data_IF_232453899663
#
_entry.id   IF_232453899663
#
_cell.length_a   1.000
_cell.length_b   1.000
_cell.length_c   1.000
_cell.angle_alpha   90.00
_cell.angle_beta   90.00
_cell.angle_gamma   90.00
#
_symmetry.space_group_name_H-M   'P 1'
#
loop_
_entity.id
_entity.type
_entity.pdbx_description
1 polymer ?
#
# COMPACT_ATOMS: atom_id res chain seq x y z
N UNK A 1 11.23 9.23 -3.12
CA UNK A 1 9.95 9.80 -3.96
C UNK A 1 8.77 9.61 -3.31
N UNK A 2 8.03 10.43 -2.57
CA UNK A 2 7.34 11.77 -2.72
C UNK A 2 7.09 11.76 -4.15
N UNK A 3 5.58 11.29 -4.29
CA UNK A 3 4.95 11.33 -6.01
C UNK A 3 3.98 12.56 -5.76
N UNK A 4 3.13 13.16 -4.55
CA UNK A 4 2.73 13.80 -4.71
C UNK A 4 3.00 15.51 -5.05
N UNK A 5 3.98 15.96 -4.75
CA UNK A 5 4.16 17.41 -5.25
C UNK A 5 4.74 17.27 -6.77
N UNK A 6 5.86 16.50 -6.87
CA UNK A 6 6.61 16.84 -8.74
C UNK A 6 4.91 15.92 -8.89
N UNK A 7 3.60 15.68 -9.27
CA UNK A 7 2.66 15.50 -10.17
C UNK A 7 1.57 16.39 -10.24
N UNK A 8 1.31 17.07 -8.96
CA UNK A 8 0.95 18.16 -8.72
C UNK A 8 1.36 19.37 -9.45
N UNK A 9 2.55 19.73 -9.22
CA UNK A 9 3.15 20.36 -10.24
C UNK A 9 3.17 20.69 -11.40
N UNK A 10 3.08 19.28 -12.13
CA UNK A 10 3.12 19.38 -13.21
C UNK A 10 1.61 19.16 -13.97
N UNK A 11 0.40 18.83 -13.46
CA UNK A 11 -0.94 19.30 -13.12
C UNK A 11 -1.39 20.50 -13.39
N UNK A 12 -0.60 21.31 -12.41
CA UNK A 12 -0.54 22.90 -12.02
C UNK A 12 0.06 23.53 -13.61
N UNK A 13 1.42 23.18 -13.10
CA UNK A 13 2.40 24.32 -14.32
C UNK A 13 2.03 23.96 -16.01
N UNK A 14 0.76 22.90 -15.92
CA UNK A 14 -0.16 23.16 -17.55
C UNK A 14 -1.04 23.65 -17.97
N UNK A 15 -0.54 25.03 -17.50
CA UNK A 15 -1.38 26.34 -17.35
C UNK A 15 -1.75 26.56 -18.81
N UNK A 16 -2.09 25.34 -20.12
CA UNK A 16 -2.04 26.06 -21.61
C UNK A 16 -3.07 24.67 -21.88
N UNK A 17 -4.37 24.51 -23.00
CA UNK A 17 -4.60 24.10 -23.68
C UNK A 17 -5.09 22.19 -23.60
N UNK A 18 -5.05 22.15 -22.75
CA UNK A 18 -5.63 20.44 -22.47
C UNK A 18 -7.16 20.60 -23.13
N UNK A 19 -7.19 20.50 -24.46
CA UNK A 19 -8.63 19.80 -25.00
C UNK A 19 -9.27 18.58 -24.29
N UNK A 20 -10.43 18.79 -23.08
CA UNK A 20 -11.23 17.98 -22.17
C UNK A 20 -12.47 17.85 -23.22
N UNK A 21 -12.92 16.41 -23.64
CA UNK A 21 -14.05 16.51 -24.32
C UNK A 21 -14.96 15.64 -23.92
N UNK A 22 -15.96 15.75 -23.28
CA UNK A 22 -17.07 14.65 -22.69
C UNK A 22 -17.95 13.68 -23.35
N UNK A 23 -17.49 13.98 -24.66
CA UNK A 23 -17.84 13.14 -25.84
C UNK A 23 -17.61 12.47 -26.71
N UNK A 24 -16.30 12.17 -26.84
CA UNK A 24 -15.50 11.41 -27.54
C UNK A 24 -15.02 11.99 -28.83
N UNK A 25 -14.66 13.36 -29.31
CA UNK A 25 -13.97 13.70 -30.31
C UNK A 25 -12.99 14.68 -30.15
N UNK A 26 -11.89 15.03 -29.07
CA UNK A 26 -10.57 15.52 -29.02
C UNK A 26 -9.53 14.91 -29.59
N UNK A 27 -8.76 15.88 -30.30
CA UNK A 27 -7.30 14.67 -30.86
C UNK A 27 -6.32 14.84 -30.76
N UNK A 28 -5.95 15.44 -29.27
CA UNK A 28 -4.85 15.08 -28.49
C UNK A 28 -5.07 14.50 -27.03
N UNK A 29 -4.37 13.22 -26.43
CA UNK A 29 -4.19 12.73 -25.56
C UNK A 29 -3.35 13.37 -24.51
N UNK A 30 -3.70 13.74 -23.20
CA UNK A 30 -2.87 13.25 -22.20
C UNK A 30 -2.66 12.17 -21.89
N UNK A 31 -2.05 11.43 -22.92
CA UNK A 31 -1.28 10.04 -22.14
C UNK A 31 0.15 10.82 -21.86
N UNK A 32 0.14 10.29 -20.71
CA UNK A 32 1.96 10.23 -20.49
C UNK A 32 2.28 8.39 -21.00
N UNK A 33 3.02 9.28 -22.06
CA UNK A 33 3.31 7.84 -23.12
C UNK A 33 4.45 6.90 -22.33
N UNK A 34 4.62 7.49 -21.09
CA UNK A 34 5.63 6.72 -20.72
C UNK A 34 4.79 5.26 -19.65
N UNK A 35 3.97 5.78 -19.73
CA UNK A 35 3.11 4.56 -18.90
C UNK A 35 1.95 3.75 -19.64
N UNK A 36 2.72 2.60 -20.03
CA UNK A 36 1.42 1.76 -21.22
C UNK A 36 0.37 1.21 -20.44
N UNK A 37 0.46 0.84 -19.40
CA UNK A 37 -0.61 0.41 -18.50
C UNK A 37 -1.45 0.73 -17.47
N UNK A 38 -1.66 1.66 -16.85
CA UNK A 38 -2.34 2.74 -16.24
C UNK A 38 -2.49 4.40 -16.49
N UNK A 39 -3.84 4.43 -17.54
CA UNK A 39 -4.14 5.78 -17.45
C UNK A 39 -5.37 6.02 -16.77
N UNK A 40 -5.20 7.02 -16.03
CA UNK A 40 -5.93 8.10 -14.61
C UNK A 40 -6.94 8.79 -15.50
N UNK A 41 -8.06 8.68 -15.44
CA UNK A 41 -9.08 9.80 -15.84
C UNK A 41 -9.96 10.63 -15.27
N UNK A 42 -9.36 11.48 -14.71
CA UNK A 42 -9.47 12.56 -13.68
C UNK A 42 -10.94 13.38 -14.36
N UNK A 43 -12.46 13.56 -14.06
CA UNK A 43 -13.21 14.60 -14.32
C UNK A 43 -12.96 15.97 -13.66
N UNK A 44 -13.03 16.90 -14.36
CA UNK A 44 -12.58 18.89 -13.74
C UNK A 44 -14.39 18.95 -13.77
N UNK A 45 -14.93 18.49 -14.06
CA UNK A 45 -16.42 18.79 -13.95
C UNK A 45 -16.85 19.54 -12.48
N UNK A 46 -18.25 20.38 -12.39
CA UNK A 46 -19.05 20.55 -11.13
C UNK A 46 -19.64 19.11 -10.96
N UNK A 47 -19.72 18.46 -11.59
CA UNK A 47 -20.25 17.07 -10.79
C UNK A 47 -19.42 16.17 -10.87
N UNK A 48 -18.13 16.22 -10.45
CA UNK A 48 -17.13 15.37 -10.17
C UNK A 48 -17.42 14.93 -9.13
N UNK A 49 -17.55 13.42 -8.85
CA UNK A 49 -17.24 12.69 -7.55
C UNK A 49 -16.68 11.53 -7.57
N UNK A 50 -16.20 11.40 -6.06
CA UNK A 50 -15.11 10.43 -5.49
C UNK A 50 -16.16 9.18 -5.59
N UNK A 51 -15.68 7.91 -5.30
CA UNK A 51 -16.03 6.70 -5.64
C UNK A 51 -17.14 6.09 -4.73
N UNK A 52 -17.81 6.90 -4.14
CA UNK A 52 -19.14 7.28 -3.15
C UNK A 52 -20.28 7.49 -3.96
N UNK A 53 -19.68 8.57 -4.95
CA UNK A 53 -20.74 9.29 -5.55
C UNK A 53 -21.52 10.76 -5.09
N UNK A 54 -20.48 10.95 -3.13
CA UNK A 54 -21.75 11.45 -2.47
C UNK A 54 -20.79 13.06 -2.54
N UNK A 55 -19.38 13.09 -2.61
CA UNK A 55 -18.73 14.07 -2.68
C UNK A 55 -17.79 14.56 -3.85
N UNK A 56 -17.51 15.61 -3.98
CA UNK A 56 -16.53 16.16 -5.02
C UNK A 56 -15.10 16.15 -4.74
N UNK A 57 -14.04 15.46 -5.11
CA UNK A 57 -12.69 15.36 -5.12
C UNK A 57 -12.16 16.38 -5.45
N UNK A 58 -12.35 17.34 -6.25
CA UNK A 58 -11.73 18.72 -6.82
C UNK A 58 -10.40 19.27 -6.11
N UNK A 59 -11.18 19.61 -4.81
CA UNK A 59 -10.24 20.08 -4.01
C UNK A 59 -9.14 19.15 -3.20
N UNK A 60 -9.00 17.97 -3.57
CA UNK A 60 -8.35 16.56 -2.60
C UNK A 60 -7.57 16.06 -3.90
N UNK A 61 -7.22 16.66 -4.97
CA UNK A 61 -6.75 15.70 -6.01
C UNK A 61 -5.27 15.73 -5.44
N UNK A 62 -4.82 16.74 -4.88
CA UNK A 62 -3.16 16.68 -3.98
C UNK A 62 -3.17 15.20 -3.00
N UNK A 63 -4.05 14.20 -2.78
CA UNK A 63 -4.11 13.33 -1.80
C UNK A 63 -4.25 11.91 -2.86
N UNK A 64 -4.47 12.17 -3.83
CA UNK A 64 -3.76 10.82 -4.80
C UNK A 64 -2.91 10.46 -4.65
N UNK A 65 -2.01 9.53 -4.02
CA UNK A 65 -0.91 8.99 -4.20
C UNK A 65 0.11 9.96 -2.94
N UNK A 66 0.00 9.97 -1.89
CA UNK A 66 0.11 10.97 -1.44
C UNK A 66 1.02 10.05 -0.18
N UNK A 67 0.52 8.51 -0.24
CA UNK A 67 1.17 7.72 0.69
C UNK A 67 -0.06 7.15 2.02
N UNK A 68 -1.27 7.63 1.69
CA UNK A 68 -2.28 7.51 2.29
C UNK A 68 -2.95 7.08 1.51
N UNK A 69 -3.94 5.86 2.09
CA UNK A 69 -5.36 5.31 1.44
C UNK A 69 -6.30 6.24 1.94
N UNK A 70 -7.10 7.27 1.34
CA UNK A 70 -8.31 7.54 1.03
C UNK A 70 -9.68 6.81 0.58
N UNK A 71 -9.99 6.33 1.93
CA UNK A 71 -11.16 4.91 1.50
C UNK A 71 -12.21 5.72 2.51
N UNK A 72 -12.27 6.26 3.59
CA UNK A 72 -13.05 7.14 4.21
C UNK A 72 -13.36 8.42 4.57
N UNK A 73 -14.20 8.93 4.94
CA UNK A 73 -14.11 10.61 5.61
C UNK A 73 -14.51 11.05 4.17
N UNK A 74 -13.55 12.51 3.87
CA UNK A 74 -14.05 13.67 3.19
C UNK A 74 -13.98 13.43 2.05
N UNK A 75 -13.26 12.41 1.31
CA UNK A 75 -13.78 11.91 -0.24
C UNK A 75 -12.52 10.34 0.21
N UNK A 76 -13.36 9.25 -0.87
CA UNK A 76 -13.03 8.20 -1.29
C UNK A 76 -12.33 8.05 -2.31
N UNK A 77 -10.66 7.93 -2.57
CA UNK A 77 -10.23 7.48 -4.24
C UNK A 77 -10.10 6.10 -4.10
N UNK A 78 -10.49 5.08 -2.87
CA UNK A 78 -10.27 3.37 -3.13
C UNK A 78 -11.27 2.84 -4.00
N UNK A 79 -11.23 3.20 -5.04
CA UNK A 79 -11.76 2.19 -6.31
C UNK A 79 -10.73 2.21 -8.00
N UNK A 80 -11.23 1.73 -8.88
CA UNK A 80 -10.88 1.67 -10.36
C UNK A 80 -10.80 3.00 -10.98
N UNK A 81 -11.64 3.19 -10.49
CA UNK A 81 -11.58 5.08 -11.55
C UNK A 81 -10.57 5.74 -10.73
N UNK A 82 -9.99 5.91 -9.56
CA UNK A 82 -8.56 6.19 -9.17
C UNK A 82 -7.09 5.53 -9.03
N UNK A 83 -7.46 4.27 -9.46
CA UNK A 83 -6.53 3.05 -9.51
C UNK A 83 -6.30 3.09 -8.04
N UNK A 84 -7.29 2.61 -7.45
CA UNK A 84 -6.78 2.45 -5.81
C UNK A 84 -6.00 3.74 -4.99
N UNK A 85 -6.21 4.59 -5.32
CA UNK A 85 -5.22 5.71 -4.79
C UNK A 85 -4.21 5.75 -5.15
N UNK A 86 -3.89 5.63 -6.49
CA UNK A 86 -2.93 5.13 -7.20
C UNK A 86 -2.12 4.57 -6.77
N UNK A 87 -2.78 3.45 -5.54
CA UNK A 87 -2.30 2.42 -5.15
C UNK A 87 -2.13 2.26 -3.80
N UNK A 88 -2.07 3.32 -3.44
CA UNK A 88 -2.23 3.80 -1.56
C UNK A 88 -3.17 2.88 -1.22
N UNK A 89 -4.23 2.70 -1.82
CA UNK A 89 -5.74 1.77 -0.95
C UNK A 89 -5.38 0.15 -2.01
N UNK A 90 -4.40 0.07 -2.26
CA UNK A 90 -4.22 -1.57 -2.54
C UNK A 90 -4.14 -1.83 -3.74
N UNK A 91 -4.87 -2.82 -4.50
CA UNK A 91 -4.57 -3.06 -6.13
C UNK A 91 -5.85 -3.70 -6.51
N UNK A 92 -6.68 -3.22 -7.42
CA UNK A 92 -8.12 -3.87 -8.32
C UNK A 92 -8.11 -5.13 -8.06
N UNK A 93 -8.99 -5.88 -7.14
CA UNK A 93 -9.59 -7.17 -7.73
C UNK A 93 -10.14 -7.05 -8.60
N UNK A 94 -10.26 -8.60 -9.24
CA UNK A 94 -10.89 -8.69 -10.26
C UNK A 94 -12.36 -8.70 -10.12
N UNK A 95 -13.14 -8.20 -9.07
CA UNK A 95 -14.11 -7.67 -8.86
C UNK A 95 -14.12 -6.28 -9.01
N UNK A 96 -13.84 -5.51 -9.12
CA UNK A 96 -13.21 -3.56 -9.69
C UNK A 96 -13.10 -3.23 -8.15
N UNK A 97 -12.93 -4.07 -6.85
CA UNK A 97 -13.30 -3.10 -5.68
C UNK A 97 -11.19 -3.09 -5.12
N UNK A 98 -11.20 -2.18 -4.98
CA UNK A 98 -9.68 -2.38 -4.22
C UNK A 98 -9.38 -2.86 -2.80
N UNK A 99 -8.19 -3.82 -2.88
CA UNK A 99 -7.92 -4.96 -2.27
C UNK A 99 -6.77 -4.35 -1.58
N UNK A 100 -6.48 -4.40 0.02
CA UNK A 100 -5.19 -4.43 0.79
C UNK A 100 -4.99 -4.95 2.11
N UNK A 101 -3.96 -5.69 1.85
CA UNK A 101 -3.64 -5.96 3.66
C UNK A 101 -3.23 -5.41 4.17
N UNK A 102 -3.79 -4.99 4.99
CA UNK A 102 -3.60 -3.74 6.28
C UNK A 102 -2.04 -3.89 7.49
N UNK A 103 -1.36 -3.85 7.55
CA UNK A 103 -0.41 -3.58 8.56
C UNK A 103 -0.76 -2.94 10.06
N UNK A 104 -0.18 -3.24 10.87
CA UNK A 104 -0.60 -2.10 12.12
C UNK A 104 -0.85 -0.42 12.10
N UNK A 105 -0.65 -0.20 11.50
CA UNK A 105 -0.60 1.73 11.27
C UNK A 105 -1.22 1.69 9.86
N UNK A 106 -2.00 0.81 9.01
CA UNK A 106 -3.11 0.99 8.17
C UNK A 106 -2.71 0.95 6.77
N UNK A 107 -1.19 0.88 7.08
CA UNK A 107 -0.25 0.63 5.54
C UNK A 107 -0.65 -0.63 4.54
N UNK A 108 -0.55 -0.50 3.35
CA UNK A 108 -0.96 -1.20 2.54
C UNK A 108 0.34 -2.36 2.28
N UNK A 109 -0.12 -3.62 1.98
CA UNK A 109 0.96 -4.69 1.88
C UNK A 109 0.29 -5.62 1.11
N UNK A 110 1.22 -5.45 -0.26
CA UNK A 110 1.10 -6.36 -1.56
C UNK A 110 1.73 -7.72 -1.37
N UNK A 111 1.00 -8.62 -1.37
CA UNK A 111 1.54 -10.08 -1.32
C UNK A 111 2.17 -10.66 -2.52
N UNK A 112 2.21 -10.23 -3.74
CA UNK A 112 2.92 -10.14 -4.87
C UNK A 112 4.41 -9.12 -4.64
N UNK A 113 4.58 -8.22 -4.58
CA UNK A 113 5.50 -7.59 -4.53
C UNK A 113 6.58 -8.04 -3.06
N UNK A 114 5.56 -8.56 -2.03
CA UNK A 114 7.03 -9.03 -0.69
C UNK A 114 7.15 -10.34 -1.02
N UNK A 115 6.38 -11.40 -1.75
CA UNK A 115 7.03 -12.46 -2.19
C UNK A 115 8.03 -12.34 -3.19
N UNK A 116 7.91 -11.31 -4.13
CA UNK A 116 9.02 -10.95 -5.06
C UNK A 116 10.18 -10.69 -4.03
N UNK A 117 10.11 -9.42 -3.48
CA UNK A 117 11.27 -8.58 -2.95
C UNK A 117 12.01 -9.48 -2.16
N UNK A 118 11.22 -10.41 -0.99
CA UNK A 118 11.31 -11.37 -0.29
C UNK A 118 11.89 -12.62 -0.36
N UNK A 119 11.70 -13.32 -1.23
CA UNK A 119 11.50 -14.19 -1.69
C UNK A 119 13.19 -15.15 -1.39
N UNK A 120 14.15 -14.38 -1.41
CA UNK A 120 15.52 -14.89 -1.15
C UNK A 120 15.65 -15.41 0.59
N UNK A 121 14.28 -14.93 1.26
CA UNK A 121 14.48 -15.07 2.59
C UNK A 121 13.31 -16.50 2.66
N UNK A 122 12.82 -16.59 1.95
CA UNK A 122 11.46 -17.53 1.84
C UNK A 122 10.35 -17.53 1.86
N UNK A 123 10.06 -16.22 1.42
CA UNK A 123 8.43 -15.31 1.86
C UNK A 123 7.83 -15.31 0.52
N UNK A 124 6.33 -15.95 0.54
CA UNK A 124 5.82 -16.18 -0.71
C UNK A 124 4.83 -14.75 -0.39
N UNK A 125 4.59 -13.91 0.55
CA UNK A 125 4.18 -13.41 0.71
C UNK A 125 3.73 -12.44 1.88
N UNK A 126 3.38 -10.87 2.15
CA UNK A 126 3.61 -10.04 3.53
C UNK A 126 2.85 -10.88 4.57
N UNK A 127 1.47 -11.40 4.41
CA UNK A 127 0.28 -11.86 5.31
C UNK A 127 0.00 -12.95 4.70
N UNK A 128 -0.20 -14.39 4.65
CA UNK A 128 -1.00 -15.19 4.30
C UNK A 128 -2.65 -15.29 4.78
N UNK A 129 -3.60 -14.70 4.39
CA UNK A 129 -4.88 -14.53 3.99
C UNK A 129 -5.80 -15.86 3.50
N UNK A 130 -4.70 -17.04 2.93
CA UNK A 130 -4.96 -17.99 2.12
C UNK A 130 -5.33 -17.64 0.50
N UNK A 131 -4.85 -16.63 -0.03
CA UNK A 131 -4.58 -16.80 -1.10
C UNK A 131 -3.20 -16.37 -1.30
N UNK A 132 -2.12 -16.96 -0.95
CA UNK A 132 -0.76 -17.04 -1.00
C UNK A 132 -0.55 -18.16 -1.79
N UNK A 133 0.33 -17.54 -2.95
CA UNK A 133 0.96 -18.55 -3.69
C UNK A 133 2.53 -18.99 -3.34
N UNK A 134 3.08 -20.16 -3.62
CA UNK A 134 3.91 -20.59 -3.34
C UNK A 134 5.05 -19.97 -4.25
N UNK A 135 5.85 -18.62 -4.52
CA UNK A 135 6.38 -18.06 -5.18
C UNK A 135 8.08 -18.58 -4.62
N UNK A 136 8.54 -19.22 -3.94
CA UNK A 136 9.58 -19.17 -3.61
C UNK A 136 10.07 -21.00 -4.08
N UNK A 137 8.76 -21.86 -4.13
CA UNK A 137 8.57 -22.89 -5.18
C UNK A 137 9.43 -24.17 -4.35
N UNK A 138 9.63 -23.72 -2.85
CA UNK A 138 9.84 -24.73 -1.98
C UNK A 138 8.40 -25.67 -1.31
N UNK A 139 7.96 -25.34 -1.21
CA UNK A 139 6.65 -26.21 -1.52
C UNK A 139 6.03 -25.81 -0.17
N UNK A 140 5.80 -25.09 0.86
CA UNK A 140 5.74 -24.37 1.68
C UNK A 140 5.28 -22.49 1.64
N UNK A 141 3.97 -22.70 1.68
CA UNK A 141 3.88 -20.86 1.88
C UNK A 141 3.81 -20.73 3.36
N UNK A 142 5.12 -19.22 3.52
CA UNK A 142 5.93 -18.61 3.94
C UNK A 142 5.36 -17.18 3.90
N UNK A 143 4.95 -16.64 5.09
CA UNK A 143 4.52 -15.08 5.39
C UNK A 143 5.37 -14.37 6.07
N UNK A 144 5.65 -13.19 6.41
CA UNK A 144 5.72 -12.25 7.75
C UNK A 144 5.54 -12.95 9.20
N UNK A 145 4.05 -12.92 9.23
CA UNK A 145 3.46 -13.12 10.58
C UNK A 145 4.12 -15.04 11.16
N UNK A 146 4.46 -14.50 12.28
CA UNK A 146 5.41 -15.89 13.18
C UNK A 146 6.54 -16.36 12.40
N UNK A 147 7.34 -15.75 11.71
CA UNK A 147 8.04 -16.17 10.97
C UNK A 147 9.29 -16.25 11.75
N UNK A 148 9.45 -15.99 13.14
CA UNK A 148 11.03 -16.25 13.97
C UNK A 148 11.50 -14.80 14.58
N UNK A 149 10.97 -13.73 13.61
CA UNK A 149 11.40 -12.23 13.76
C UNK A 149 10.08 -11.74 14.28
N UNK A 150 10.47 -10.60 15.21
CA UNK A 150 9.81 -9.56 15.35
C UNK A 150 9.52 -8.05 14.22
N UNK A 151 8.79 -8.07 13.65
CA UNK A 151 8.16 -7.65 12.59
C UNK A 151 7.53 -6.01 13.10
N UNK A 152 8.32 -4.98 14.12
CA UNK A 152 7.74 -4.15 14.69
C UNK A 152 8.01 -2.65 13.63
N UNK A 153 8.32 -2.79 12.63
CA UNK A 153 8.29 -1.95 11.66
C UNK A 153 10.16 -0.77 11.99
N UNK A 154 10.82 -1.72 13.07
CA UNK A 154 11.71 -1.39 13.04
C UNK A 154 13.00 -1.58 11.71
N UNK A 155 13.63 -0.80 11.47
CA UNK A 155 14.96 -0.88 9.98
C UNK A 155 13.76 -1.04 8.93
N UNK A 156 12.60 -0.58 8.53
CA UNK A 156 12.06 -0.21 7.57
C UNK A 156 10.94 -1.00 7.18
N UNK A 157 11.24 -2.87 8.09
CA UNK A 157 10.85 -3.59 7.49
C UNK A 157 8.98 -3.97 8.03
N UNK A 158 8.34 -5.17 7.93
CA UNK A 158 6.77 -5.14 8.55
C UNK A 158 6.61 -4.91 9.72
N UNK A 159 5.35 -4.09 9.77
CA UNK A 159 4.81 -3.55 11.29
C UNK A 159 3.54 -4.61 11.58
N UNK A 160 3.76 -5.76 12.18
CA UNK A 160 2.69 -7.12 12.61
C UNK A 160 2.85 -6.83 13.66
N UNK A 161 3.44 -5.97 14.90
CA UNK A 161 3.02 -5.56 16.40
C UNK A 161 2.40 -4.88 16.95
N UNK A 162 0.78 -6.00 16.95
CA UNK A 162 -0.49 -5.42 17.15
C UNK A 162 -0.84 -6.27 17.32
N UNK A 163 -2.42 -6.35 18.39
CA UNK A 163 -3.47 -7.55 18.57
C UNK A 163 -3.97 -7.72 16.85
N UNK A 164 -4.59 -7.25 16.66
CA UNK A 164 -5.56 -6.84 15.72
C UNK A 164 -5.65 -5.67 14.94
N UNK A 165 -5.90 -5.25 13.65
CA UNK A 165 -5.97 -4.42 12.82
C UNK A 165 -7.13 -4.18 11.68
N UNK A 166 -8.40 -3.96 11.70
CA UNK A 166 -8.79 -3.98 10.48
C UNK A 166 -9.95 -5.65 10.69
N UNK A 167 -9.90 -6.15 11.60
CA UNK A 167 -10.52 -7.42 11.35
C UNK A 167 -9.03 -8.52 11.21
N UNK A 168 -8.28 -8.03 10.98
CA UNK A 168 -7.00 -9.54 10.58
C UNK A 168 -6.33 -9.17 12.14
N UNK A 169 -5.81 -10.47 12.66
CA UNK A 169 -5.46 -10.87 14.32
C UNK A 169 -3.98 -11.11 13.81
N UNK A 170 -2.88 -10.57 14.24
CA UNK A 170 -1.64 -10.32 14.25
C UNK A 170 -1.35 -11.14 15.77
N UNK A 171 -1.59 -11.42 16.17
CA UNK A 171 -1.49 -11.85 18.09
C UNK A 171 -0.23 -11.31 18.31
N UNK A 172 0.67 -10.29 17.93
CA UNK A 172 2.00 -9.55 18.30
C UNK A 172 2.96 -10.45 17.13
N UNK A 173 2.62 -10.19 15.97
CA UNK A 173 3.14 -11.12 15.16
C UNK A 173 3.24 -12.87 15.17
N UNK A 174 2.00 -13.18 15.29
CA UNK A 174 2.44 -13.95 15.43
C UNK A 174 3.14 -15.05 16.98
N UNK A 175 3.24 -14.28 17.71
CA UNK A 175 3.79 -14.14 19.30
C UNK A 175 5.46 -13.85 18.62
N UNK A 176 6.16 -13.46 17.95
CA UNK A 176 7.31 -12.86 17.84
C UNK A 176 7.51 -11.71 18.52
N UNK A 177 6.93 -10.95 18.26
CA UNK A 177 7.26 -9.49 19.18
C UNK A 177 6.43 -9.63 20.67
N UNK A 178 6.19 -10.59 21.46
CA UNK A 178 6.06 -11.27 22.37
C UNK A 178 4.27 -10.93 22.46
N UNK A 179 3.76 -10.51 23.86
CA UNK A 179 2.24 -11.37 24.10
C UNK A 179 1.75 -9.84 24.53
N UNK A 180 0.24 -9.47 23.59
CA UNK A 180 -0.65 -8.70 23.89
C UNK A 180 -0.62 -8.31 25.50
N UNK A 181 -0.49 -7.24 25.49
CA UNK A 181 -0.96 -6.41 26.58
C UNK A 181 -1.92 -5.14 27.03
N UNK A 182 -3.06 -5.71 27.29
CA UNK A 182 -3.95 -5.06 27.34
C UNK A 182 -3.91 -3.74 27.90
N UNK A 183 -2.80 -3.58 29.15
CA UNK A 183 -2.83 -2.19 30.12
C UNK A 183 -2.31 -1.17 29.38
N UNK A 184 -1.40 -1.71 28.81
CA UNK A 184 0.10 -0.62 27.85
C UNK A 184 -0.57 -1.07 26.52
N UNK A 185 -1.51 -1.18 25.91
CA UNK A 185 -1.86 -1.79 24.38
C UNK A 185 -0.34 -1.76 23.18
N UNK A 186 0.16 -2.61 23.93
CA UNK A 186 1.19 -2.84 23.19
C UNK A 186 2.09 -4.16 23.48
N UNK A 187 2.20 -5.15 22.66
CA UNK A 187 3.02 -6.32 22.30
C UNK A 187 4.59 -6.16 23.32
N UNK A 188 4.26 -7.17 24.64
CA UNK A 188 5.59 -6.89 25.43
C UNK A 188 6.08 -8.74 25.16
N UNK A 189 7.46 -7.79 25.28
CA UNK A 189 8.31 -9.49 25.75
C UNK A 189 8.56 -10.10 26.63
N UNK A 190 7.97 -11.34 27.67
CA UNK A 190 8.11 -11.79 28.45
C UNK A 190 9.52 -11.88 29.11
N UNK A 191 9.51 -11.92 30.24
CA UNK A 191 10.88 -11.71 31.59
C UNK A 191 11.38 -12.73 30.86
N UNK A 192 12.90 -12.63 30.40
CA UNK A 192 13.63 -13.58 30.17
C UNK A 192 14.18 -14.36 28.60
N UNK A 193 13.06 -13.38 27.70
CA UNK A 193 13.15 -13.42 26.66
C UNK A 193 13.98 -12.20 25.82
N UNK A 194 14.36 -12.61 24.61
CA UNK A 194 15.17 -11.79 23.89
C UNK A 194 14.49 -11.31 22.65
N UNK A 195 14.02 -9.98 22.58
CA UNK A 195 13.31 -9.58 21.20
C UNK A 195 14.50 -10.72 19.78
N UNK A 196 14.12 -10.97 18.94
CA UNK A 196 14.83 -11.50 17.70
C UNK A 196 14.04 -10.28 16.57
N UNK A 197 15.21 -9.61 15.99
CA UNK A 197 14.99 -8.52 15.09
C UNK A 197 15.74 -9.10 13.70
N UNK A 198 15.21 -8.60 12.40
CA UNK A 198 15.90 -8.84 11.23
C UNK A 198 17.12 -8.06 11.53
N UNK A 199 18.58 -8.79 10.61
CA UNK A 199 19.63 -8.00 10.48
C UNK A 199 19.18 -6.96 9.98
N UNK A 200 19.83 -5.47 10.06
CA UNK A 200 19.96 -4.59 9.21
C UNK A 200 20.25 -4.84 8.22
N UNK A 201 19.52 -4.80 6.66
CA UNK A 201 19.81 -4.45 5.16
C UNK A 201 20.52 -3.13 4.97
N UNK A 202 21.63 -3.37 5.71
CA UNK A 202 22.53 -2.29 4.93
C UNK A 202 22.67 -2.34 3.29
N UNK A 203 21.75 -1.75 2.78
CA UNK A 203 22.19 -1.49 1.62
C UNK A 203 23.67 -1.47 0.96
N UNK A 204 24.17 -2.78 0.47
CA UNK A 204 25.63 -2.50 0.04
C UNK A 204 25.63 -2.25 -1.09
N UNK A 205 25.07 -0.90 -1.39
CA UNK A 205 24.97 0.11 -2.89
C UNK A 205 26.06 1.13 -2.69
N UNK A 206 26.95 1.25 -1.85
CA UNK A 206 27.85 1.83 -1.70
C UNK A 206 29.56 2.20 -1.28
N UNK A 207 29.82 0.33 -1.31
CA UNK A 207 31.06 -0.04 -1.27
C UNK A 207 31.81 -0.50 -2.48
N UNK A 208 31.77 -0.34 -3.49
CA UNK A 208 32.16 0.19 -4.10
C UNK A 208 32.94 1.07 -5.21
N UNK A 209 33.68 1.88 -4.42
CA UNK A 209 34.18 3.04 -5.15
C UNK A 209 35.24 2.48 -6.36
#
# INVERSE_FOLDING_TARGET
QIWGQENFDALTSLGSEACLDWSGNCSEFVSDTIFLDNQLYIDMSDTSSDCTGENSYLEYLDWLGDGTCDEEGTVNFSCGQFNCDMGDCGLLSLSGECYCLRDCSGNCKFNEICGLYYSQYGYDCCIDDGNCVDMSGDGVIQDAIGDGYCDDGSRGGFLFNCQEFDGFEFNCDGGDCGIWNEDSLKCVMPAGKTLKRRPEFYSKINDEK
#
